data_IF_173828546520
#
_entry.id   IF_173828546520
#
_cell.length_a   1.000
_cell.length_b   1.000
_cell.length_c   1.000
_cell.angle_alpha   90.00
_cell.angle_beta   90.00
_cell.angle_gamma   90.00
#
_symmetry.space_group_name_H-M   'P 1'
#
loop_
_entity.id
_entity.type
_entity.pdbx_description
1 polymer ?
#
# COMPACT_ATOMS: atom_id res chain seq x y z
N UNK A 1 20.19 -38.11 -23.27
CA UNK A 1 19.10 -37.96 -22.64
C UNK A 1 19.57 -37.11 -21.13
N UNK A 2 19.45 -36.09 -21.56
CA UNK A 2 19.93 -34.47 -20.79
C UNK A 2 19.37 -33.68 -20.34
N UNK A 3 18.37 -33.18 -21.68
CA UNK A 3 17.98 -32.15 -21.19
C UNK A 3 16.52 -32.16 -21.27
N UNK A 4 15.73 -33.14 -21.24
CA UNK A 4 14.53 -33.23 -20.44
C UNK A 4 14.43 -33.02 -19.13
N UNK A 5 15.30 -33.45 -18.86
CA UNK A 5 15.07 -33.65 -16.94
C UNK A 5 15.54 -31.80 -16.47
N UNK A 6 16.19 -31.65 -16.83
CA UNK A 6 16.69 -30.23 -16.75
C UNK A 6 15.58 -29.17 -16.82
N UNK A 7 14.80 -29.06 -18.15
CA UNK A 7 13.82 -28.05 -17.99
C UNK A 7 12.34 -28.53 -17.43
N UNK A 8 12.58 -29.81 -16.75
CA UNK A 8 11.40 -30.24 -15.64
C UNK A 8 11.61 -29.41 -14.36
N UNK A 9 12.54 -29.72 -14.25
CA UNK A 9 13.29 -29.16 -12.29
C UNK A 9 12.73 -27.57 -12.84
N UNK A 10 13.57 -26.95 -14.04
CA UNK A 10 13.00 -25.12 -13.94
C UNK A 10 11.42 -24.90 -13.64
N UNK A 11 10.66 -25.95 -14.36
CA UNK A 11 9.48 -25.45 -14.36
C UNK A 11 8.78 -26.02 -13.30
N UNK A 12 9.45 -26.72 -12.38
CA UNK A 12 8.98 -27.19 -10.97
C UNK A 12 9.41 -26.16 -9.94
N UNK A 13 10.35 -25.26 -10.36
CA UNK A 13 10.96 -24.39 -8.97
C UNK A 13 10.34 -22.89 -9.43
N UNK A 14 10.04 -22.33 -10.63
CA UNK A 14 9.21 -21.71 -11.10
C UNK A 14 7.92 -21.71 -10.64
N UNK A 15 7.27 -22.94 -10.62
CA UNK A 15 5.60 -23.04 -10.05
C UNK A 15 6.09 -23.19 -8.65
N UNK A 16 6.64 -23.36 -7.51
CA UNK A 16 6.92 -23.18 -6.27
C UNK A 16 6.84 -21.27 -6.05
N UNK A 17 7.74 -20.73 -7.04
CA UNK A 17 7.69 -19.95 -6.59
C UNK A 17 6.95 -18.71 -6.83
N UNK A 18 5.61 -19.09 -7.72
CA UNK A 18 4.67 -18.20 -7.92
C UNK A 18 3.23 -18.51 -7.10
N UNK A 19 3.61 -19.94 -6.16
CA UNK A 19 3.02 -20.41 -5.03
C UNK A 19 3.22 -19.82 -4.00
N UNK A 20 4.76 -19.27 -3.17
CA UNK A 20 5.53 -18.70 -2.19
C UNK A 20 5.23 -17.48 -2.39
N UNK A 21 4.95 -16.79 -3.86
CA UNK A 21 4.42 -14.80 -3.03
C UNK A 21 3.01 -15.10 -2.66
N UNK A 22 2.40 -16.01 -2.31
CA UNK A 22 1.13 -16.10 -2.38
C UNK A 22 0.84 -16.30 -0.48
N UNK A 23 2.06 -16.54 0.15
CA UNK A 23 1.88 -16.47 1.66
C UNK A 23 2.84 -15.95 2.83
N UNK A 24 3.05 -14.34 2.38
CA UNK A 24 3.52 -13.97 3.62
C UNK A 24 2.58 -13.37 4.88
N UNK A 25 1.75 -14.02 4.54
CA UNK A 25 0.31 -13.75 5.74
C UNK A 25 -0.25 -15.11 5.61
N UNK A 26 -0.29 -15.99 6.61
CA UNK A 26 -1.45 -17.19 6.63
C UNK A 26 -2.66 -16.66 6.41
N UNK A 27 -2.90 -17.49 5.29
CA UNK A 27 -4.85 -17.56 5.02
C UNK A 27 -5.57 -17.33 6.17
N UNK A 28 -5.05 -17.43 7.40
CA UNK A 28 -5.76 -17.32 8.31
C UNK A 28 -6.00 -16.22 9.57
N UNK A 29 -4.45 -15.16 9.12
CA UNK A 29 -4.59 -14.14 9.80
C UNK A 29 -4.89 -12.25 8.94
N UNK A 30 -5.37 -12.95 8.02
CA UNK A 30 -5.70 -11.86 7.62
C UNK A 30 -7.19 -12.15 7.01
N UNK A 31 -8.27 -12.34 7.86
CA UNK A 31 -9.78 -13.09 7.29
C UNK A 31 -10.12 -11.57 6.22
N UNK A 32 -9.64 -11.39 5.01
CA UNK A 32 -10.08 -10.53 3.89
C UNK A 32 -9.54 -9.10 4.63
N UNK A 33 -8.30 -8.45 3.93
CA UNK A 33 -8.26 -8.89 2.63
C UNK A 33 -7.58 -10.52 1.99
N UNK A 34 -7.68 -10.98 1.05
CA UNK A 34 -7.00 -12.20 0.66
C UNK A 34 -5.80 -12.30 -0.20
N UNK A 35 -5.95 -11.27 -1.21
CA UNK A 35 -4.91 -11.37 -2.47
C UNK A 35 -4.85 -10.15 -2.97
N UNK A 36 -3.05 -9.74 -4.08
CA UNK A 36 -2.86 -8.66 -4.32
C UNK A 36 -3.29 -8.26 -5.25
N UNK A 37 -4.05 -7.35 -5.83
CA UNK A 37 -4.64 -7.23 -6.85
C UNK A 37 -4.41 -5.43 -7.93
N UNK A 38 -4.50 -5.03 -8.59
CA UNK A 38 -4.34 -3.82 -9.54
C UNK A 38 -5.72 -3.52 -9.68
N UNK A 39 -6.03 -2.63 -8.81
CA UNK A 39 -7.66 -1.74 -9.34
C UNK A 39 -7.49 -0.76 -10.68
N UNK A 40 -6.75 -0.73 -11.39
CA UNK A 40 -6.48 -0.50 -12.59
C UNK A 40 -6.63 -1.33 -13.39
N UNK A 41 -6.20 -2.28 -13.23
CA UNK A 41 -6.26 -3.76 -14.04
C UNK A 41 -8.15 -4.44 -13.85
N UNK A 42 -8.95 -4.94 -15.52
CA UNK A 42 -9.96 -5.57 -15.04
C UNK A 42 -9.87 -6.64 -14.93
N UNK A 43 -10.46 -7.34 -13.85
CA UNK A 43 -10.87 -9.19 -12.77
C UNK A 43 -9.90 -9.22 -12.82
N UNK A 44 -9.26 -8.54 -11.40
CA UNK A 44 -8.07 -8.80 -10.91
C UNK A 44 -7.96 -10.28 -9.89
N UNK A 45 -9.58 -10.20 -9.53
CA UNK A 45 -10.07 -10.70 -8.20
C UNK A 45 -10.85 -11.99 -8.51
N UNK A 46 -11.00 -12.99 -7.43
CA UNK A 46 -11.70 -13.93 -8.07
C UNK A 46 -13.68 -13.63 -7.51
N UNK A 47 -14.16 -14.39 -8.20
CA UNK A 47 -15.65 -14.28 -7.62
C UNK A 47 -16.17 -13.58 -6.53
N UNK A 48 -17.09 -12.83 -6.36
CA UNK A 48 -16.74 -12.29 -4.77
C UNK A 48 -16.55 -11.53 -4.05
N UNK A 49 -15.09 -11.15 -4.80
CA UNK A 49 -14.14 -10.10 -4.70
C UNK A 49 -13.94 -8.89 -5.31
N UNK A 50 -13.84 -7.42 -4.59
CA UNK A 50 -13.82 -6.64 -5.37
C UNK A 50 -12.00 -6.55 -5.15
N UNK A 51 -11.30 -5.40 -6.18
CA UNK A 51 -9.71 -5.09 -6.31
C UNK A 51 -10.15 -3.62 -5.46
N UNK A 52 -9.84 -3.36 -4.06
CA UNK A 52 -9.56 -2.38 -3.68
C UNK A 52 -8.22 -1.60 -3.06
N UNK A 53 -8.12 -0.68 -4.14
CA UNK A 53 -6.82 0.61 -3.55
C UNK A 53 -6.67 0.88 -1.54
N UNK A 54 -5.56 0.06 -1.44
CA UNK A 54 -5.04 0.44 -0.22
C UNK A 54 -4.62 1.70 0.26
N UNK A 55 -4.48 2.62 -0.90
CA UNK A 55 -3.72 4.08 -1.02
C UNK A 55 -4.53 4.83 -0.04
N UNK A 56 -4.23 5.36 1.04
CA UNK A 56 -4.90 6.61 2.18
C UNK A 56 -4.72 8.19 1.16
N UNK A 57 -3.79 8.11 0.39
CA UNK A 57 -3.26 9.64 -0.02
C UNK A 57 -4.22 10.24 -0.61
N UNK A 58 -4.16 11.71 -0.10
CA UNK A 58 -4.70 12.76 -0.88
C UNK A 58 -4.31 13.92 -0.52
N UNK A 59 -4.58 14.96 -1.64
CA UNK A 59 -3.77 15.62 -2.34
C UNK A 59 -3.51 16.80 -0.78
N UNK A 60 -2.41 17.72 -1.32
CA UNK A 60 -1.90 18.11 -0.67
C UNK A 60 -1.43 17.95 0.82
N UNK A 61 -1.27 16.60 1.00
CA UNK A 61 -0.74 15.99 1.91
C UNK A 61 -1.64 16.40 3.29
N UNK A 62 -3.26 16.64 2.65
CA UNK A 62 -4.26 16.69 4.01
C UNK A 62 -4.62 14.88 4.01
N UNK A 63 -6.01 14.67 4.72
CA UNK A 63 -6.69 13.58 5.10
C UNK A 63 -7.75 13.24 4.08
N UNK A 64 -7.72 12.28 3.64
CA UNK A 64 -8.75 11.68 2.44
C UNK A 64 -10.43 11.98 3.25
N UNK A 65 -10.91 12.77 2.12
CA UNK A 65 -12.78 12.84 2.72
C UNK A 65 -13.17 12.01 1.96
N UNK A 66 -13.28 11.07 2.81
CA UNK A 66 -14.09 9.58 2.57
C UNK A 66 -15.46 9.73 2.85
N UNK A 67 -15.96 8.78 2.86
CA UNK A 67 -17.91 8.88 2.37
C UNK A 67 -18.39 10.14 2.41
N UNK A 68 -17.91 10.41 1.05
CA UNK A 68 -18.47 11.81 0.27
C UNK A 68 -18.56 13.09 1.33
N UNK A 69 -17.43 13.03 2.08
CA UNK A 69 -16.94 14.54 3.48
C UNK A 69 -16.86 15.29 2.13
N UNK A 70 -17.01 16.68 2.60
CA UNK A 70 -16.35 17.52 1.46
C UNK A 70 -15.06 17.70 2.25
N UNK A 71 -14.22 18.22 0.89
CA UNK A 71 -12.47 18.95 1.28
C UNK A 71 -13.11 20.14 1.77
N UNK A 72 -11.86 20.03 2.57
CA UNK A 72 -11.82 21.35 3.71
C UNK A 72 -10.34 21.83 3.83
N UNK A 73 -10.27 22.50 5.04
CA UNK A 73 -8.54 22.67 5.44
C UNK A 73 -7.96 21.47 5.88
N UNK A 74 -8.53 20.27 6.33
CA UNK A 74 -7.86 19.11 6.78
C UNK A 74 -8.20 17.73 6.16
N UNK A 75 -9.14 17.85 4.86
CA UNK A 75 -9.08 16.86 4.22
C UNK A 75 -9.47 17.50 2.80
N UNK A 76 -9.01 16.61 2.16
CA UNK A 76 -8.96 16.16 0.40
C UNK A 76 -9.45 15.39 -0.31
N UNK A 77 -9.28 15.52 -1.79
CA UNK A 77 -9.77 14.04 -2.92
C UNK A 77 -8.70 13.58 -2.57
N UNK A 78 -9.42 11.97 -2.12
CA UNK A 78 -8.65 10.81 -1.90
C UNK A 78 -7.95 10.90 -3.50
N UNK A 79 -6.88 10.12 -3.36
CA UNK A 79 -5.86 10.02 -5.24
C UNK A 79 -6.01 8.71 -5.78
N UNK A 80 -5.95 7.26 -5.02
CA UNK A 80 -6.09 6.25 -5.39
C UNK A 80 -6.83 5.67 -5.03
N UNK A 81 -8.64 5.83 -4.38
CA UNK A 81 -9.18 5.66 -3.27
C UNK A 81 -10.72 6.34 -3.85
N UNK A 82 -11.91 5.43 -3.25
CA UNK A 82 -13.18 5.83 -3.50
C UNK A 82 -13.35 5.59 -5.03
N UNK A 83 -13.85 7.02 -5.58
CA UNK A 83 -14.34 7.26 -7.16
C UNK A 83 -12.92 7.23 -8.14
N UNK A 84 -11.66 7.29 -7.35
CA UNK A 84 -10.12 7.60 -8.28
C UNK A 84 -9.60 5.40 -7.55
N UNK A 85 -10.36 4.96 -7.34
CA UNK A 85 -9.78 3.44 -7.35
C UNK A 85 -9.34 2.95 -8.79
N UNK A 86 -10.10 3.10 -9.32
CA UNK A 86 -8.92 2.04 -10.85
C UNK A 86 -7.85 3.25 -11.47
N UNK A 87 -7.77 4.13 -11.15
CA UNK A 87 -6.23 4.59 -11.67
C UNK A 87 -4.90 3.93 -10.39
N UNK A 88 -5.26 3.18 -9.51
CA UNK A 88 -4.13 2.75 -8.55
C UNK A 88 -3.91 1.44 -9.38
N UNK A 89 -2.34 1.21 -9.19
CA UNK A 89 -1.66 0.06 -9.62
C UNK A 89 -1.30 -1.04 -8.52
N UNK A 90 -2.04 -0.80 -7.18
CA UNK A 90 -1.51 -2.07 -6.14
C UNK A 90 -3.39 -1.86 -5.48
N UNK A 91 -3.19 -3.04 -4.85
CA UNK A 91 -4.62 -3.14 -3.83
C UNK A 91 -4.54 -4.11 -3.77
N UNK A 92 -6.24 -4.87 -2.61
CA UNK A 92 -6.12 -6.58 -2.18
C UNK A 92 -7.69 -6.43 -2.51
N UNK A 93 -7.40 -7.80 -3.24
CA UNK A 93 -9.07 -8.43 -3.11
C UNK A 93 -9.52 -8.83 -1.90
N UNK A 94 -10.53 -7.90 -1.87
CA UNK A 94 -11.56 -7.94 -0.88
C UNK A 94 -12.72 -8.67 -1.36
N UNK A 95 -13.73 -9.22 0.11
CA UNK A 95 -14.48 -9.87 0.12
C UNK A 95 -15.67 -8.82 0.34
N UNK A 96 -16.32 -8.29 -0.53
CA UNK A 96 -17.73 -7.25 -0.02
C UNK A 96 -18.40 -7.34 1.42
N UNK A 97 -18.94 -8.34 1.62
CA UNK A 97 -19.43 -8.96 2.16
C UNK A 97 -18.99 -8.83 3.67
N UNK A 98 -19.52 -8.10 4.57
CA UNK A 98 -19.17 -8.10 6.20
C UNK A 98 -17.82 -7.07 6.23
N UNK A 99 -17.68 -6.40 4.99
CA UNK A 99 -16.55 -4.82 5.82
C UNK A 99 -17.18 -4.06 6.86
N UNK A 100 -17.00 -3.86 7.77
CA UNK A 100 -17.56 -2.65 8.69
C UNK A 100 -17.07 -1.54 8.41
N UNK A 101 -18.19 -0.87 8.59
CA UNK A 101 -17.92 0.93 7.47
C UNK A 101 -17.04 1.10 6.59
N UNK A 102 -17.87 0.11 5.26
CA UNK A 102 -17.25 0.62 3.95
C UNK A 102 -17.46 1.71 3.25
N UNK A 103 -16.31 2.50 2.62
CA UNK A 103 -16.28 3.38 1.22
C UNK A 103 -17.89 3.62 0.77
N UNK A 104 -18.09 4.09 -0.04
CA UNK A 104 -19.26 4.34 -1.15
C UNK A 104 -19.50 3.79 -2.25
N UNK A 105 -17.81 3.16 -2.85
CA UNK A 105 -17.85 2.03 -3.59
C UNK A 105 -18.10 0.55 -2.85
N UNK A 106 -17.92 0.44 -1.53
CA UNK A 106 -17.75 -0.95 -1.13
C UNK A 106 -16.55 -1.49 -0.09
N UNK A 107 -16.15 -0.86 -0.73
CA UNK A 107 -14.23 -1.21 -0.47
C UNK A 107 -13.98 -0.75 0.82
N UNK A 108 -13.27 -1.47 1.62
CA UNK A 108 -12.76 -0.91 2.94
C UNK A 108 -12.15 0.63 3.30
N UNK A 109 -12.47 1.16 4.24
CA UNK A 109 -11.38 2.41 4.05
C UNK A 109 -10.40 2.92 4.45
N UNK A 110 -9.27 3.01 3.11
CA UNK A 110 -7.52 3.13 3.24
C UNK A 110 -7.23 3.78 4.76
N UNK A 111 -6.41 3.56 4.88
CA UNK A 111 -5.41 4.27 6.33
C UNK A 111 -3.99 4.47 5.93
N UNK A 112 -3.72 5.28 6.21
CA UNK A 112 -1.89 4.96 6.59
C UNK A 112 -1.88 5.09 8.19
N UNK A 113 -1.00 3.70 8.34
CA UNK A 113 -0.57 3.01 10.17
C UNK A 113 0.37 4.21 10.85
N UNK A 114 1.05 4.76 9.49
CA UNK A 114 2.12 5.97 9.88
C UNK A 114 1.81 6.81 10.56
N UNK A 115 0.38 7.61 10.29
CA UNK A 115 -0.09 8.22 10.49
C UNK A 115 -0.26 8.77 12.41
N UNK A 116 -0.67 10.06 12.71
CA UNK A 116 -0.81 10.10 14.25
C UNK A 116 -2.11 9.35 14.74
N UNK A 117 -2.22 9.48 15.76
CA UNK A 117 -3.23 8.63 16.63
C UNK A 117 -5.04 8.68 16.24
N UNK A 118 -4.62 10.60 16.60
CA UNK A 118 -5.74 11.60 16.19
C UNK A 118 -6.13 11.20 14.98
N UNK A 119 -5.69 10.95 13.88
CA UNK A 119 -5.56 10.79 12.64
C UNK A 119 -6.12 9.85 12.17
N UNK A 120 -5.35 8.32 12.53
CA UNK A 120 -6.16 7.12 12.17
C UNK A 120 -7.46 7.22 13.23
N UNK A 121 -7.72 7.52 14.32
CA UNK A 121 -9.08 7.69 14.96
C UNK A 121 -10.29 8.68 14.00
N UNK A 122 -9.57 9.86 13.67
CA UNK A 122 -10.57 10.42 12.25
C UNK A 122 -11.58 9.75 11.21
N UNK A 123 -10.46 8.93 10.75
CA UNK A 123 -10.55 8.58 9.16
C UNK A 123 -10.86 6.94 9.77
N UNK A 124 -10.22 6.11 10.81
CA UNK A 124 -11.25 4.61 11.00
C UNK A 124 -11.75 4.52 12.09
N UNK A 125 -12.12 5.56 12.98
CA UNK A 125 -13.46 5.62 14.09
C UNK A 125 -12.23 5.27 15.07
N UNK A 126 -13.32 3.67 15.75
CA UNK A 126 -12.87 3.05 16.53
C UNK A 126 -11.89 1.73 16.24
N UNK A 127 -11.67 1.25 14.94
CA UNK A 127 -10.86 0.74 14.05
C UNK A 127 -9.44 0.67 14.09
N UNK A 128 -8.66 -0.27 13.82
CA UNK A 128 -6.86 0.35 13.92
C UNK A 128 -6.45 0.43 12.47
N UNK A 129 -5.72 0.93 12.48
CA UNK A 129 -5.84 0.78 10.84
C UNK A 129 -4.51 -0.32 10.43
N UNK A 130 -4.37 -0.80 9.60
CA UNK A 130 -3.86 -2.41 9.47
C UNK A 130 -3.22 -2.23 8.19
N UNK A 131 -1.85 -2.46 8.33
CA UNK A 131 -0.90 -2.26 6.57
C UNK A 131 -1.08 -3.89 6.66
N UNK A 132 -1.24 -3.72 5.02
CA UNK A 132 -1.68 -4.78 4.09
C UNK A 132 -0.86 -5.60 3.04
N UNK A 133 -0.08 -5.29 3.15
CA UNK A 133 1.30 -5.35 2.84
C UNK A 133 2.81 -5.15 3.23
N UNK A 134 3.53 -5.79 3.67
CA UNK A 134 4.70 -5.88 3.88
C UNK A 134 5.72 -5.17 2.98
N UNK A 135 6.87 -4.34 3.59
CA UNK A 135 7.98 -3.68 2.48
C UNK A 135 8.81 -4.62 1.66
N UNK A 136 9.22 -4.39 1.00
CA UNK A 136 10.72 -5.04 0.29
C UNK A 136 12.12 -4.27 0.90
N UNK A 137 12.74 -4.66 2.04
CA UNK A 137 13.56 -4.16 2.66
C UNK A 137 14.83 -3.77 1.68
N UNK A 138 15.01 -4.68 0.67
CA UNK A 138 16.16 -4.23 -0.35
C UNK A 138 15.50 -3.20 -1.25
N UNK A 139 14.29 -2.71 -1.46
CA UNK A 139 13.65 -2.25 -2.92
C UNK A 139 13.11 -0.76 -1.81
N UNK A 140 12.47 -1.25 -0.86
CA UNK A 140 11.89 0.29 -0.61
C UNK A 140 12.36 1.34 0.69
N UNK A 141 13.42 0.70 1.22
CA UNK A 141 14.20 1.21 1.91
C UNK A 141 15.58 2.54 1.37
N UNK A 142 14.80 3.20 1.51
CA UNK A 142 16.56 4.58 1.87
C UNK A 142 16.83 5.12 3.01
N UNK A 143 18.40 5.55 3.03
CA UNK A 143 18.66 6.40 3.87
C UNK A 143 18.63 8.15 3.86
N UNK A 144 17.86 7.95 4.99
CA UNK A 144 17.16 9.67 4.57
C UNK A 144 18.50 10.49 5.25
N UNK A 145 18.39 12.08 5.38
CA UNK A 145 19.22 13.04 5.93
C UNK A 145 19.54 12.75 7.05
N UNK A 146 19.20 12.05 8.03
CA UNK A 146 19.60 11.60 9.04
C UNK A 146 20.69 10.52 9.20
N UNK A 147 20.89 10.34 8.33
CA UNK A 147 21.77 9.14 7.93
C UNK A 147 20.61 7.92 8.45
N UNK A 148 19.27 7.79 8.87
CA UNK A 148 18.88 6.30 9.38
C UNK A 148 17.94 6.04 8.18
N UNK A 149 17.71 4.65 7.71
CA UNK A 149 17.42 4.10 7.06
C UNK A 149 15.45 3.81 7.51
N UNK A 150 14.90 4.38 6.34
CA UNK A 150 13.50 4.77 6.28
C UNK A 150 13.08 4.08 5.10
N UNK A 151 11.48 3.67 5.33
CA UNK A 151 10.69 3.73 4.10
C UNK A 151 10.89 4.89 3.20
N UNK A 152 11.08 4.52 1.68
CA UNK A 152 10.90 5.88 1.06
C UNK A 152 9.32 6.10 0.73
N UNK A 153 9.04 7.82 0.44
CA UNK A 153 7.82 8.31 0.08
C UNK A 153 8.23 9.17 -0.77
N UNK A 154 7.35 9.45 -1.74
CA UNK A 154 6.70 10.90 -2.82
C UNK A 154 8.05 11.25 -3.20
N UNK A 155 8.30 12.28 -2.18
CA UNK A 155 9.19 13.47 -1.87
C UNK A 155 10.37 13.24 -1.62
N UNK A 156 10.35 12.32 -1.58
CA UNK A 156 12.57 11.47 -1.87
C UNK A 156 12.79 11.34 -3.50
N UNK A 157 11.45 11.69 -4.56
CA UNK A 157 12.12 11.81 -5.77
C UNK A 157 12.30 13.24 -6.13
N UNK A 158 11.47 14.01 -5.45
CA UNK A 158 12.05 15.46 -5.52
C UNK A 158 13.32 15.80 -5.31
N UNK A 159 13.51 15.20 -3.72
CA UNK A 159 14.48 15.76 -2.88
C UNK A 159 15.69 15.12 -3.64
N UNK A 160 15.58 14.15 -4.77
CA UNK A 160 16.75 13.06 -5.21
C UNK A 160 17.72 12.81 -4.41
N UNK A 161 16.89 11.91 -3.50
CA UNK A 161 17.43 10.80 -2.59
C UNK A 161 17.55 9.25 -3.46
N UNK A 162 16.12 9.23 -4.26
CA UNK A 162 15.89 8.42 -5.27
C UNK A 162 15.67 8.40 -6.40
N UNK A 163 15.21 7.22 -7.34
CA UNK A 163 14.33 7.28 -8.65
C UNK A 163 12.91 6.77 -8.46
N UNK A 164 12.21 7.58 -9.49
CA UNK A 164 10.52 6.89 -9.30
C UNK A 164 10.30 5.29 -9.89
N UNK A 165 9.50 4.60 -9.75
CA UNK A 165 8.88 3.09 -10.08
C UNK A 165 9.36 2.46 -9.23
N UNK A 166 10.16 1.60 -10.72
CA UNK A 166 11.20 0.07 -10.35
C UNK A 166 11.85 -0.43 -9.18
N UNK A 167 12.18 0.93 -8.84
CA UNK A 167 13.30 1.01 -7.53
C UNK A 167 12.29 0.79 -6.57
N UNK A 168 10.96 1.05 -6.41
CA UNK A 168 10.39 0.56 -5.02
C UNK A 168 9.40 -0.53 -5.60
N UNK A 169 9.34 -1.54 -4.73
CA UNK A 169 8.56 -2.61 -5.19
C UNK A 169 7.08 -2.07 -4.97
N UNK A 170 6.42 -1.65 -3.59
CA UNK A 170 5.43 -1.42 -3.06
C UNK A 170 4.94 -0.31 -3.62
N UNK A 171 5.44 0.83 -4.42
CA UNK A 171 4.70 1.55 -4.51
C UNK A 171 3.77 1.70 -5.55
N UNK A 172 2.77 3.09 -5.27
CA UNK A 172 1.19 2.75 -5.67
C UNK A 172 0.91 2.75 -6.84
N UNK A 173 1.97 3.88 -7.98
CA UNK A 173 1.88 3.98 -9.18
C UNK A 173 3.46 3.99 -9.38
N UNK A 174 4.14 2.95 -9.82
CA UNK A 174 5.57 3.15 -10.22
C UNK A 174 5.66 3.51 -11.58
N UNK A 175 4.77 3.91 -12.40
CA UNK A 175 4.64 4.75 -13.97
C UNK A 175 4.47 5.97 -13.54
N UNK A 176 3.76 6.31 -12.30
CA UNK A 176 3.57 8.00 -12.62
C UNK A 176 2.47 8.08 -13.27
N UNK A 177 1.62 6.58 -14.04
CA UNK A 177 0.22 6.87 -14.95
C UNK A 177 -0.38 7.11 -14.16
N UNK A 178 -1.09 6.70 -12.97
CA UNK A 178 -1.95 6.74 -12.22
C UNK A 178 -2.39 8.15 -11.92
N UNK A 179 -1.30 9.17 -11.87
CA UNK A 179 -1.11 10.67 -11.11
C UNK A 179 -1.14 11.21 -12.30
N UNK A 180 -0.52 10.90 -13.53
CA UNK A 180 -0.70 11.68 -14.98
C UNK A 180 -2.53 12.16 -15.36
N UNK A 181 -2.96 10.65 -15.15
CA UNK A 181 -4.73 10.71 -15.29
C UNK A 181 -5.49 11.06 -14.23
N UNK A 182 -4.90 11.11 -12.97
CA UNK A 182 -5.62 11.85 -11.69
C UNK A 182 -5.58 13.72 -12.22
N UNK A 183 -3.86 14.32 -12.55
CA UNK A 183 -4.36 15.49 -12.88
C UNK A 183 -4.09 15.89 -14.24
N UNK A 184 -4.48 15.10 -15.28
CA UNK A 184 -5.06 14.97 -16.56
C UNK A 184 -3.66 15.77 -17.47
N UNK A 185 -2.34 15.90 -16.84
CA UNK A 185 -1.68 15.75 -17.22
C UNK A 185 0.07 14.88 -16.90
N UNK A 186 0.85 14.69 -17.75
CA UNK A 186 2.14 14.26 -17.14
C UNK A 186 3.41 15.02 -17.12
N UNK A 187 3.02 16.13 -16.34
CA UNK A 187 3.78 17.07 -16.25
C UNK A 187 4.65 17.67 -14.65
N UNK A 188 5.61 17.63 -14.61
CA UNK A 188 6.54 17.31 -13.14
C UNK A 188 6.24 19.01 -12.43
N UNK A 189 6.30 20.39 -13.53
CA UNK A 189 6.13 21.18 -13.35
C UNK A 189 4.48 21.71 -13.10
N UNK A 190 3.22 20.64 -13.56
CA UNK A 190 1.98 20.65 -12.98
C UNK A 190 1.71 20.46 -11.59
N UNK A 191 1.33 21.96 -10.91
CA UNK A 191 1.29 21.60 -9.38
C UNK A 191 0.75 20.35 -9.07
N UNK A 192 -0.82 19.68 -9.65
CA UNK A 192 -1.67 18.80 -9.32
C UNK A 192 -0.69 17.57 -9.28
N UNK A 193 -0.13 16.92 -10.96
CA UNK A 193 0.81 15.76 -10.81
C UNK A 193 2.20 15.86 -9.96
N UNK A 194 2.31 17.14 -9.92
CA UNK A 194 3.37 17.05 -8.64
C UNK A 194 3.15 16.81 -7.60
N UNK A 195 2.29 17.51 -6.94
CA UNK A 195 1.59 17.00 -5.53
C UNK A 195 1.87 15.50 -5.31
N UNK A 196 0.48 15.15 -6.36
CA UNK A 196 -0.16 13.58 -6.26
C UNK A 196 1.24 12.23 -6.43
N UNK A 197 2.28 13.26 -7.37
CA UNK A 197 3.47 12.54 -6.83
C UNK A 197 4.05 12.49 -5.42
N UNK A 198 4.26 13.31 -4.93
CA UNK A 198 4.69 13.65 -3.20
C UNK A 198 3.81 13.00 -2.49
N UNK A 199 2.61 12.85 -2.75
CA UNK A 199 1.86 12.49 -1.63
C UNK A 199 1.84 10.58 -1.75
N UNK A 200 2.28 10.09 -2.63
CA UNK A 200 2.80 8.72 -2.57
C UNK A 200 3.29 8.15 -2.02
N UNK A 201 3.19 6.49 -1.30
CA UNK A 201 4.10 6.33 -0.66
C UNK A 201 4.35 4.67 -1.10
N UNK A 202 5.32 3.76 0.01
CA UNK A 202 5.28 2.32 -0.37
C UNK A 202 4.22 1.68 0.60
N UNK A 203 4.20 0.28 0.96
CA UNK A 203 3.65 -0.51 1.72
C UNK A 203 3.47 0.10 3.40
N UNK A 204 4.41 0.45 4.19
CA UNK A 204 4.32 0.60 5.20
C UNK A 204 3.61 1.89 5.70
N UNK A 205 2.94 2.54 4.72
CA UNK A 205 1.69 4.03 4.86
C UNK A 205 0.56 3.20 4.26
N UNK A 206 0.28 2.19 3.66
CA UNK A 206 -0.86 1.73 3.19
C UNK A 206 -1.37 0.70 4.00
N UNK A 207 -2.61 0.96 3.90
CA UNK A 207 -3.74 -0.19 4.61
C UNK A 207 -5.07 0.37 4.85
N UNK A 208 -6.15 -0.80 5.79
CA UNK A 208 -7.21 -0.61 5.69
C UNK A 208 -7.61 -0.26 7.52
N UNK A 209 -8.70 0.33 7.44
CA UNK A 209 -9.12 -0.01 8.91
C UNK A 209 -9.50 -1.24 9.08
N UNK A 210 -9.32 -1.74 10.21
CA UNK A 210 -9.95 -3.55 10.28
C UNK A 210 -9.75 -3.12 12.26
N UNK A 211 -10.74 -4.29 12.66
CA UNK A 211 -10.84 -4.36 13.92
C UNK A 211 -9.98 -4.99 14.88
N UNK A 212 -8.95 -5.71 14.14
CA UNK A 212 -7.91 -6.38 14.37
C UNK A 212 -6.66 -6.25 13.42
N UNK A 213 -5.48 -5.99 13.89
CA UNK A 213 -4.46 -5.70 13.03
C UNK A 213 -3.42 -7.41 13.44
N UNK A 214 -2.81 -7.90 12.31
CA UNK A 214 -1.96 -8.28 12.43
C UNK A 214 -0.77 -7.77 12.73
N UNK A 215 0.30 -8.33 13.43
CA UNK A 215 1.85 -7.39 13.71
C UNK A 215 2.34 -7.80 12.33
N UNK A 216 2.69 -6.40 11.68
CA UNK A 216 3.87 -6.00 10.98
C UNK A 216 5.41 -5.34 11.36
N UNK A 217 6.25 -5.78 10.95
CA UNK A 217 7.32 -5.28 11.33
C UNK A 217 7.74 -4.51 10.53
N UNK A 218 8.73 -2.96 11.01
CA UNK A 218 9.40 -2.52 10.32
C UNK A 218 10.44 -2.52 9.24
N UNK A 219 10.51 -3.42 8.61
CA UNK A 219 12.26 -3.51 8.02
C UNK A 219 12.87 -2.89 7.68
N UNK A 220 12.50 -1.62 7.57
CA UNK A 220 13.59 -0.09 7.40
C UNK A 220 14.39 -0.18 8.53
N UNK A 221 13.33 0.57 9.74
CA UNK A 221 13.79 0.39 10.66
C UNK A 221 14.78 -0.75 11.67
N UNK A 222 14.30 -1.89 11.30
CA UNK A 222 15.12 -3.17 11.06
C UNK A 222 16.38 -3.01 10.69
N UNK A 223 17.28 -2.30 9.57
CA UNK A 223 17.94 -1.91 9.47
C UNK A 223 18.81 -0.57 10.13
N UNK A 224 18.14 -0.30 11.07
CA UNK A 224 19.31 0.64 11.85
C UNK A 224 19.98 -0.13 12.93
N UNK A 225 21.35 0.65 13.34
CA UNK A 225 21.63 -0.68 14.51
C UNK A 225 21.11 -0.64 15.72
N UNK A 226 20.18 0.11 15.93
CA UNK A 226 19.05 0.51 17.48
C UNK A 226 17.54 0.13 16.89
N UNK A 227 17.67 -0.58 15.56
CA UNK A 227 16.22 -0.69 15.39
C UNK A 227 15.85 -2.26 16.53
N UNK A 228 14.75 -1.73 16.66
CA UNK A 228 13.86 -2.72 17.87
C UNK A 228 12.37 -3.30 17.03
N UNK A 229 12.84 -5.01 16.82
CA UNK A 229 11.28 -5.50 16.00
C UNK A 229 9.92 -5.19 16.92
N UNK A 230 8.68 -4.73 15.81
CA UNK A 230 7.74 -4.20 16.79
C UNK A 230 7.07 -5.94 17.21
N UNK A 231 7.05 -6.82 16.32
CA UNK A 231 6.53 -8.08 16.59
C UNK A 231 6.96 -9.24 17.17
N UNK A 232 8.26 -8.66 17.91
CA UNK A 232 8.99 -9.40 19.18
C UNK A 232 8.44 -9.73 20.29
N UNK A 233 6.93 -8.88 20.81
CA UNK A 233 6.80 -9.12 21.82
C UNK A 233 5.85 -10.30 21.71
N UNK A 234 6.18 -11.74 22.46
CA UNK A 234 5.97 -12.46 22.84
C UNK A 234 5.02 -12.36 23.88
N UNK A 235 3.37 -12.42 23.86
CA UNK A 235 2.36 -12.08 24.65
C UNK A 235 2.92 -12.95 26.14
N UNK A 236 3.01 -12.18 26.89
CA UNK A 236 3.28 -12.39 28.63
C UNK A 236 1.74 -13.33 29.06
N UNK A 237 1.84 -14.58 28.42
CA UNK A 237 0.88 -15.45 29.31
C UNK A 237 1.38 -15.97 30.60
#
# INVERSE_FOLDING_TARGET
MSFVRSALFHAAIFAVGAVTAIACFGGDEYGNPAFRCAPSEADSCPDSYACCSDDPAAQEGLLPAYRGAAADATHATPIFSENNNSLSSQGMCVQLAGIANPLLNGCPVPCNPTWAAGDISSICGGAACCQTQELDPDKDCIIGGDGRWRAVTGADIFDQLTAWGGAHETNQDPAANGCALFAGVADPNDATYADCLRQLSVANQRGFCNATCPCVEDLCELKNPDGVPKCSAVPAG
#
